data_IF_205786049254
#
_entry.id   IF_205786049254
#
_cell.length_a   1.000
_cell.length_b   1.000
_cell.length_c   1.000
_cell.angle_alpha   90.00
_cell.angle_beta   90.00
_cell.angle_gamma   90.00
#
_symmetry.space_group_name_H-M   'P 1'
#
loop_
_entity.id
_entity.type
_entity.pdbx_description
1 polymer ?
#
# COMPACT_ATOMS: atom_id res chain seq x y z
N UNK A 1 9.30 -15.47 -15.14
CA UNK A 1 9.14 -14.41 -15.75
C UNK A 1 7.36 -13.83 -14.91
N UNK A 2 7.07 -12.59 -15.19
CA UNK A 2 6.58 -11.78 -14.21
C UNK A 2 4.81 -12.05 -14.84
N UNK A 3 3.56 -12.88 -14.07
CA UNK A 3 2.21 -12.64 -14.65
C UNK A 3 1.81 -11.61 -15.01
N UNK A 4 2.16 -10.67 -16.24
CA UNK A 4 1.47 -9.31 -15.91
C UNK A 4 -0.23 -8.99 -15.88
N UNK A 5 -1.15 -10.13 -16.26
CA UNK A 5 -2.42 -9.73 -15.95
C UNK A 5 -2.65 -9.54 -14.77
N UNK A 6 -1.91 -10.85 -13.77
CA UNK A 6 -2.62 -10.83 -12.78
C UNK A 6 -1.93 -9.80 -12.10
N UNK A 7 -0.31 -8.92 -11.85
CA UNK A 7 0.05 -7.52 -11.46
C UNK A 7 -0.80 -6.56 -12.03
N UNK A 8 -1.30 -6.60 -13.72
CA UNK A 8 -2.06 -5.41 -13.84
C UNK A 8 -3.36 -5.40 -13.16
N UNK A 9 -4.13 -6.42 -12.58
CA UNK A 9 -5.45 -6.11 -12.13
C UNK A 9 -5.42 -5.72 -10.79
N UNK A 10 -4.04 -6.18 -10.05
CA UNK A 10 -3.37 -5.34 -9.06
C UNK A 10 -3.38 -4.06 -8.56
N UNK A 11 -2.54 -3.61 -9.83
CA UNK A 11 -2.06 -2.06 -10.18
C UNK A 11 -3.88 -1.92 -10.38
N UNK A 12 -4.39 -2.01 -11.05
CA UNK A 12 -6.07 -1.33 -11.12
C UNK A 12 -6.49 -0.83 -9.96
N UNK A 13 -6.86 -2.18 -9.03
CA UNK A 13 -6.90 -2.25 -7.73
C UNK A 13 -6.72 -1.00 -6.99
N UNK A 14 -5.39 -0.77 -7.21
CA UNK A 14 -4.27 0.26 -6.16
C UNK A 14 -4.49 1.60 -6.57
N UNK A 15 -4.83 1.74 -8.35
CA UNK A 15 -4.85 2.74 -8.34
C UNK A 15 -6.75 3.59 -8.23
N UNK A 16 -7.42 2.05 -8.05
CA UNK A 16 -8.98 3.01 -7.74
C UNK A 16 -8.75 3.07 -6.26
N UNK A 17 -8.30 2.22 -5.18
CA UNK A 17 -8.48 2.73 -3.88
C UNK A 17 -7.73 4.62 -3.81
N UNK A 18 -6.27 4.36 -4.33
CA UNK A 18 -5.21 5.63 -4.24
C UNK A 18 -6.33 6.94 -4.52
N UNK A 19 -6.86 6.57 -6.11
CA UNK A 19 -7.91 7.86 -5.67
C UNK A 19 -9.57 7.88 -5.65
N UNK A 20 -9.53 7.11 -4.37
CA UNK A 20 -10.87 7.25 -3.47
C UNK A 20 -10.27 8.14 -2.36
N UNK A 21 -9.00 7.83 -1.80
CA UNK A 21 -8.20 8.38 -0.63
C UNK A 21 -7.80 9.87 -1.42
N UNK A 22 -7.38 9.33 -2.57
CA UNK A 22 -7.31 11.46 -2.75
C UNK A 22 -8.67 12.61 -2.80
N UNK A 23 -9.84 11.83 -2.93
CA UNK A 23 -10.88 12.64 -2.07
C UNK A 23 -11.33 12.50 -0.81
N UNK A 24 -11.13 11.80 -0.36
CA UNK A 24 -11.13 11.86 0.83
C UNK A 24 -9.86 13.07 1.56
N UNK A 25 -8.91 12.56 1.02
CA UNK A 25 -7.73 13.74 1.63
C UNK A 25 -7.77 15.19 1.38
N UNK A 26 -9.10 15.54 0.60
CA UNK A 26 -9.63 16.84 0.17
C UNK A 26 -10.04 17.81 1.99
N UNK A 27 -10.63 16.96 2.39
CA UNK A 27 -11.54 16.90 3.87
C UNK A 27 -10.51 17.82 4.78
N UNK A 28 -10.86 18.67 5.54
CA UNK A 28 -10.20 19.37 7.04
C UNK A 28 -10.00 17.95 8.04
N UNK A 29 -9.29 18.07 9.07
CA UNK A 29 -9.33 17.17 9.96
C UNK A 29 -10.69 16.79 10.71
N UNK A 30 -11.35 18.00 11.27
CA UNK A 30 -12.75 18.55 11.85
C UNK A 30 -13.69 17.59 11.05
N UNK A 31 -13.66 17.67 9.45
CA UNK A 31 -14.85 16.85 8.86
C UNK A 31 -14.27 15.52 8.97
N UNK A 32 -13.18 15.12 8.77
CA UNK A 32 -12.70 13.91 8.66
C UNK A 32 -13.16 13.13 10.11
N UNK A 33 -12.48 13.71 10.96
CA UNK A 33 -12.81 13.20 12.35
C UNK A 33 -14.17 12.70 12.88
N UNK A 34 -15.46 14.18 12.49
CA UNK A 34 -16.65 13.74 12.45
C UNK A 34 -17.24 13.20 11.71
N UNK A 35 -17.32 12.42 11.02
CA UNK A 35 -17.28 11.78 9.81
C UNK A 35 -17.45 9.97 9.72
N UNK A 36 -18.14 9.70 10.42
CA UNK A 36 -17.81 7.97 10.39
C UNK A 36 -17.70 7.28 8.86
N UNK A 37 -18.60 8.02 8.30
CA UNK A 37 -18.68 7.66 6.56
C UNK A 37 -17.64 7.81 6.08
N UNK A 38 -16.76 8.97 6.15
CA UNK A 38 -14.98 9.34 5.71
C UNK A 38 -13.85 8.13 6.57
N UNK A 39 -14.35 8.44 7.75
CA UNK A 39 -13.60 7.54 7.98
C UNK A 39 -13.11 5.58 7.63
N UNK A 40 -14.49 5.59 8.07
CA UNK A 40 -14.72 4.17 7.61
C UNK A 40 -13.99 4.08 5.60
N UNK A 41 -14.57 4.51 4.74
CA UNK A 41 -13.93 4.80 3.97
C UNK A 41 -12.51 5.34 3.37
N UNK A 42 -11.65 5.56 4.31
CA UNK A 42 -10.52 5.98 4.24
C UNK A 42 -9.70 4.63 5.03
N UNK A 43 -10.18 3.92 6.39
CA UNK A 43 -9.36 2.46 6.58
C UNK A 43 -9.80 1.69 5.64
N UNK A 44 -10.81 1.40 5.11
CA UNK A 44 -11.19 0.39 4.12
C UNK A 44 -10.36 0.53 2.37
N UNK A 45 -9.96 1.93 2.04
CA UNK A 45 -8.73 2.23 1.10
C UNK A 45 -7.71 1.88 1.40
N UNK A 46 -7.20 2.42 2.34
CA UNK A 46 -5.66 2.46 2.84
C UNK A 46 -5.78 0.52 3.01
N UNK A 47 -6.73 -0.01 3.42
CA UNK A 47 -6.34 -1.22 3.42
C UNK A 47 -6.01 -2.11 2.20
N UNK A 48 -7.15 -1.64 0.88
CA UNK A 48 -7.12 -2.01 -0.04
C UNK A 48 -5.43 -2.16 -0.94
N UNK A 49 -5.31 -0.71 -1.13
CA UNK A 49 -4.03 0.31 -1.46
C UNK A 49 -3.12 -1.23 -1.16
N UNK A 50 -2.93 -0.97 0.55
CA UNK A 50 -1.82 -1.39 0.55
C UNK A 50 -1.29 -3.01 0.97
N UNK A 51 -2.56 -4.03 0.79
CA UNK A 51 -3.00 -5.09 0.34
C UNK A 51 -2.48 -5.53 -0.92
N UNK A 52 -2.64 -4.34 -2.10
CA UNK A 52 -2.47 -4.44 -3.68
C UNK A 52 -1.04 -4.62 -3.64
N UNK A 53 -0.18 -3.79 -2.91
CA UNK A 53 0.85 -3.61 -2.99
C UNK A 53 2.13 -4.93 -2.53
N UNK A 54 1.04 -5.26 -1.65
CA UNK A 54 2.40 -6.34 -1.24
C UNK A 54 1.69 -7.94 -1.95
N UNK A 55 0.83 -7.63 -2.59
CA UNK A 55 0.34 -9.01 -3.23
C UNK A 55 1.30 -8.69 -4.80
N UNK A 56 1.41 -7.52 -5.02
CA UNK A 56 2.01 -7.72 -6.05
C UNK A 56 3.56 -7.98 -5.70
N UNK A 57 4.54 -6.98 -4.77
CA UNK A 57 5.23 -7.90 -3.96
C UNK A 57 5.48 -9.37 -4.52
N UNK A 58 4.59 -10.09 -3.41
CA UNK A 58 4.89 -11.51 -3.39
C UNK A 58 4.70 -11.86 -4.90
N UNK A 59 3.99 -11.46 -5.44
CA UNK A 59 3.69 -12.17 -6.78
C UNK A 59 4.99 -12.11 -7.75
N UNK A 60 5.57 -10.76 -8.09
CA UNK A 60 6.83 -10.73 -8.69
C UNK A 60 8.31 -11.85 -7.97
N UNK A 61 8.09 -11.50 -6.43
CA UNK A 61 9.12 -12.96 -5.86
C UNK A 61 9.10 -13.75 -6.17
N UNK A 62 8.04 -14.75 -6.14
CA UNK A 62 7.41 -15.84 -6.85
C UNK A 62 7.86 -15.99 -8.05
N UNK A 63 7.46 -15.53 -8.82
CA UNK A 63 7.66 -15.32 -10.28
C UNK A 63 9.32 -15.54 -11.03
N UNK A 64 9.65 -14.99 -9.60
CA UNK A 64 11.25 -14.44 -10.26
C UNK A 64 12.42 -15.39 -9.79
N UNK A 65 11.83 -16.11 -8.57
CA UNK A 65 12.47 -17.39 -7.91
C UNK A 65 13.21 -17.14 -6.61
N UNK A 66 12.91 -15.23 -5.91
CA UNK A 66 13.70 -14.61 -4.78
C UNK A 66 13.25 -15.66 -4.26
N UNK A 67 13.87 -15.25 -2.84
CA UNK A 67 13.87 -16.11 -1.64
C UNK A 67 12.74 -15.58 -1.04
N UNK A 68 12.27 -16.95 -0.16
CA UNK A 68 11.03 -16.25 0.77
C UNK A 68 11.31 -15.27 1.82
N UNK A 69 9.77 -14.52 1.63
CA UNK A 69 9.93 -13.49 2.94
C UNK A 69 9.73 -13.81 3.48
N UNK A 70 9.90 -13.43 5.16
CA UNK A 70 9.47 -13.56 5.92
C UNK A 70 8.09 -12.98 6.87
N UNK A 71 7.53 -11.99 6.29
CA UNK A 71 6.64 -11.33 6.63
C UNK A 71 6.14 -9.73 5.66
N UNK A 72 5.18 -9.38 5.35
CA UNK A 72 5.00 -8.55 4.56
C UNK A 72 5.93 -7.01 4.29
N UNK A 73 6.58 -6.94 5.33
CA UNK A 73 7.45 -5.92 5.36
C UNK A 73 8.43 -6.26 4.93
N UNK A 74 9.10 -7.83 4.86
CA UNK A 74 10.37 -8.30 4.22
C UNK A 74 10.06 -8.50 2.56
N UNK A 75 9.15 -8.70 2.15
CA UNK A 75 8.96 -8.54 0.46
C UNK A 75 9.57 -7.51 -0.35
N UNK A 76 8.99 -6.48 0.37
CA UNK A 76 9.51 -4.68 0.05
C UNK A 76 11.04 -4.76 0.00
N UNK A 77 11.89 -5.53 1.49
CA UNK A 77 13.15 -5.81 1.69
C UNK A 77 13.86 -6.32 0.38
N UNK A 78 13.06 -7.80 -0.10
CA UNK A 78 13.58 -8.59 -1.32
C UNK A 78 13.67 -7.84 -2.23
N UNK A 79 12.95 -6.96 -2.51
CA UNK A 79 12.50 -6.17 -3.61
C UNK A 79 13.62 -5.14 -3.66
N UNK A 80 14.09 -4.84 -2.79
CA UNK A 80 15.02 -3.95 -2.79
C UNK A 80 16.53 -4.41 -2.74
N UNK A 81 16.80 -5.64 -2.53
CA UNK A 81 17.89 -6.16 -2.60
C UNK A 81 18.01 -6.47 -4.18
N UNK A 82 17.10 -6.89 -4.98
CA UNK A 82 16.92 -7.45 -5.94
C UNK A 82 16.74 -6.26 -7.50
N UNK A 83 16.91 -5.18 -6.67
CA UNK A 83 17.19 -3.46 -7.16
C UNK A 83 15.92 -3.61 -8.12
N UNK A 84 14.42 -3.86 -7.62
CA UNK A 84 13.17 -3.37 -8.08
C UNK A 84 12.95 -2.35 -7.47
N UNK A 85 13.21 -1.67 -6.28
CA UNK A 85 12.95 -0.79 -5.73
C UNK A 85 13.91 0.11 -4.92
N UNK A 86 14.42 1.50 -5.16
CA UNK A 86 14.80 2.29 -3.97
C UNK A 86 15.46 1.88 -2.90
N UNK A 87 15.75 1.98 -2.16
CA UNK A 87 16.11 1.99 -0.88
C UNK A 87 14.84 2.96 -0.14
N UNK A 88 14.85 4.16 -0.17
CA UNK A 88 14.04 5.20 0.32
C UNK A 88 12.86 4.70 0.15
N UNK A 89 12.11 4.01 -0.75
CA UNK A 89 10.67 3.69 -1.75
C UNK A 89 10.68 2.63 -0.24
N UNK A 90 11.33 1.52 -0.17
CA UNK A 90 11.48 0.32 0.60
C UNK A 90 11.41 0.77 1.55
N UNK A 91 11.71 1.71 2.51
CA UNK A 91 11.80 1.91 3.56
C UNK A 91 10.11 2.54 3.86
N UNK A 92 9.76 3.18 2.50
CA UNK A 92 8.19 3.88 3.02
C UNK A 92 7.36 2.62 3.18
N UNK A 93 7.66 1.65 1.87
CA UNK A 93 6.73 0.97 1.67
C UNK A 93 6.53 -0.66 3.02
N UNK A 94 7.56 -0.39 3.43
CA UNK A 94 7.73 -1.36 4.76
C UNK A 94 6.85 -0.91 6.11
N UNK A 95 6.80 0.67 5.57
CA UNK A 95 5.99 1.20 7.06
C UNK A 95 4.31 1.62 6.58
N UNK A 96 3.99 1.04 5.38
CA UNK A 96 2.95 0.69 4.65
C UNK A 96 2.55 -0.68 5.29
N UNK A 97 3.27 -1.63 4.95
CA UNK A 97 3.05 -2.89 5.47
C UNK A 97 2.65 -3.36 6.76
N UNK A 98 3.05 -2.66 8.17
CA UNK A 98 2.90 -2.48 9.40
C UNK A 98 2.07 -1.77 9.14
N UNK A 99 1.37 -0.81 8.85
CA UNK A 99 0.37 -0.21 8.81
C UNK A 99 -0.97 -0.66 8.55
N UNK A 100 -0.89 -1.75 7.24
CA UNK A 100 -2.11 -2.46 6.67
C UNK A 100 -2.46 -3.80 8.18
N UNK A 101 -1.18 -4.19 9.07
CA UNK A 101 -1.33 -4.92 9.87
C UNK A 101 -2.16 -4.32 11.41
N UNK A 102 -2.07 -2.85 11.38
CA UNK A 102 -3.06 -2.45 12.22
C UNK A 102 -4.28 -2.09 11.63
N UNK A 103 -4.30 -1.87 10.55
CA UNK A 103 -5.78 -2.08 9.96
C UNK A 103 -6.43 -3.25 10.41
N UNK A 104 -5.54 -4.45 9.86
CA UNK A 104 -6.24 -5.68 9.87
C UNK A 104 -6.68 -6.24 11.49
N UNK A 105 -5.79 -6.17 12.00
CA UNK A 105 -5.78 -6.48 13.23
C UNK A 105 -6.36 -5.89 14.46
N UNK A 106 -6.16 -4.41 14.39
CA UNK A 106 -6.48 -3.39 15.83
C UNK A 106 -8.26 -3.45 15.63
N UNK A 107 -8.32 -4.43 16.15
CA UNK A 107 -10.16 -4.25 16.22
C UNK A 107 -10.60 -3.41 17.13
N UNK A 108 -10.03 -3.07 18.59
CA UNK A 108 -10.43 -1.95 19.57
C UNK A 108 -10.50 -0.70 19.07
N UNK A 109 -9.08 -0.33 18.67
CA UNK A 109 -8.79 1.29 18.68
C UNK A 109 -7.46 1.43 17.34
N UNK A 110 -8.58 1.95 15.98
CA UNK A 110 -7.62 3.02 15.22
C UNK A 110 -7.42 4.09 15.34
N UNK A 111 -6.14 4.53 15.20
CA UNK A 111 -6.23 6.09 15.58
C UNK A 111 -6.42 7.11 14.56
N UNK A 112 -7.20 7.95 14.35
CA UNK A 112 -8.07 8.81 13.44
C UNK A 112 -7.07 9.54 13.18
N UNK A 113 -5.82 10.19 14.16
CA UNK A 113 -4.25 11.35 13.15
C UNK A 113 -3.78 10.45 12.36
N UNK A 114 -3.66 8.99 12.99
CA UNK A 114 -2.91 8.14 11.78
C UNK A 114 -3.34 7.77 11.05
N UNK A 115 -4.19 7.57 11.00
CA UNK A 115 -4.63 7.31 9.42
C UNK A 115 -5.54 8.21 8.17
N UNK A 116 -5.61 9.48 9.23
CA UNK A 116 -5.62 10.85 8.63
C UNK A 116 -4.39 11.29 7.74
N UNK A 117 -2.96 11.27 8.75
CA UNK A 117 -1.72 11.60 8.57
C UNK A 117 -1.51 11.11 7.09
N UNK A 118 -1.68 9.45 6.93
CA UNK A 118 -1.68 8.63 5.52
C UNK A 118 -2.02 8.91 4.60
N UNK A 119 -2.99 9.82 4.96
CA UNK A 119 -3.69 9.88 3.55
C UNK A 119 -2.34 11.11 2.82
N UNK A 120 -1.63 11.91 3.30
CA UNK A 120 -0.42 13.03 3.16
C UNK A 120 0.32 12.54 2.59
N UNK A 121 0.87 11.16 2.63
CA UNK A 121 1.67 10.35 1.70
C UNK A 121 1.44 9.13 0.51
N UNK A 122 0.14 9.94 0.14
CA UNK A 122 -0.23 8.52 -1.05
C UNK A 122 0.65 8.57 -2.11
N UNK A 123 1.60 9.50 -2.31
CA UNK A 123 2.38 9.31 -3.46
C UNK A 123 3.37 8.13 -3.92
N UNK A 124 3.65 7.85 -2.46
CA UNK A 124 4.12 6.37 -1.53
C UNK A 124 3.71 5.11 -2.82
N UNK A 125 2.20 5.07 -3.05
CA UNK A 125 1.99 3.99 -3.58
C UNK A 125 1.77 4.35 -5.25
N UNK A 126 1.86 5.58 -5.66
CA UNK A 126 2.17 6.06 -7.11
C UNK A 126 3.75 5.86 -7.58
N UNK A 127 4.63 5.84 -6.36
CA UNK A 127 6.01 5.66 -6.96
C UNK A 127 5.90 4.31 -6.72
N UNK A 128 5.82 3.34 -5.76
CA UNK A 128 5.53 1.89 -6.56
C UNK A 128 5.14 1.44 -7.34
N UNK A 129 4.18 1.80 -8.21
CA UNK A 129 2.93 1.52 -9.21
C UNK A 129 4.11 1.68 -10.25
N UNK A 130 4.86 2.81 -10.12
CA UNK A 130 5.82 3.42 -11.27
C UNK A 130 7.34 2.01 -11.36
N UNK A 131 7.70 1.58 -10.42
CA UNK A 131 8.55 0.58 -10.24
C UNK A 131 8.46 -0.63 -10.76
N UNK A 132 7.06 -0.81 -10.69
CA UNK A 132 6.46 -2.31 -11.09
C UNK A 132 5.72 -2.00 -12.68
N UNK A 133 5.15 -1.23 -13.08
CA UNK A 133 5.11 -0.62 -14.34
C UNK A 133 6.32 -1.00 -15.27
N UNK A 134 7.85 -0.59 -14.91
CA UNK A 134 8.90 -1.15 -15.30
C UNK A 134 9.22 -2.33 -15.77
N UNK A 135 8.69 -3.35 -14.89
CA UNK A 135 9.00 -4.90 -15.29
C UNK A 135 8.05 -5.11 -16.24
N UNK A 136 6.73 -4.45 -16.47
CA UNK A 136 5.92 -4.94 -17.31
C UNK A 136 6.12 -4.59 -18.63
#
# INVERSE_FOLDING_TARGET
MVDKEKVEQRLTKLEQAVRKLHEIAVHSWDEYHNNEALRDRAERNLHVAAQACIDIANHIIADRGYRTPQGYADSFVILLEEGIIPADLADKMKMVAGFRNILVHDYLEIDDKIVYSSLRRLDDFREFAKHVYILL
#
